data_IF_767564692978
#
_entry.id   IF_767564692978
#
_cell.length_a   1.000
_cell.length_b   1.000
_cell.length_c   1.000
_cell.angle_alpha   90.00
_cell.angle_beta   90.00
_cell.angle_gamma   90.00
#
_symmetry.space_group_name_H-M   'P 1'
#
loop_
_entity.id
_entity.type
_entity.pdbx_description
1 polymer ?
#
# COMPACT_ATOMS: atom_id res chain seq x y z
N UNK A 1 -5.46 15.81 -0.02
CA UNK A 1 -5.08 14.01 -0.19
C UNK A 1 -3.72 14.20 -0.51
N UNK A 2 -2.99 12.69 -0.01
CA UNK A 2 -2.23 12.38 -0.16
C UNK A 2 -1.97 10.86 -0.40
N UNK A 3 -1.35 10.07 -0.96
CA UNK A 3 -1.06 8.55 -1.05
C UNK A 3 0.05 8.17 -1.12
N UNK A 4 0.80 7.72 -0.27
CA UNK A 4 1.75 7.21 0.28
C UNK A 4 2.57 6.00 1.03
N UNK A 5 3.54 5.71 0.65
CA UNK A 5 3.95 4.10 1.42
C UNK A 5 4.46 4.67 2.89
N UNK A 6 4.09 4.23 3.70
CA UNK A 6 4.76 4.81 5.54
C UNK A 6 5.41 3.23 5.77
N UNK A 7 6.52 2.75 6.41
CA UNK A 7 7.62 2.28 7.02
C UNK A 7 6.34 1.73 8.26
N UNK A 8 6.62 0.11 8.44
CA UNK A 8 6.50 -0.46 9.32
C UNK A 8 7.45 -1.40 10.39
N UNK A 9 7.83 -1.89 10.86
CA UNK A 9 8.43 -2.76 12.03
C UNK A 9 9.13 -3.98 10.98
N UNK A 10 8.43 -4.08 10.23
CA UNK A 10 8.62 -5.48 8.82
C UNK A 10 7.76 -5.13 7.88
N UNK A 11 8.22 -3.79 7.07
CA UNK A 11 7.37 -3.65 5.43
C UNK A 11 7.09 -2.58 5.48
N UNK A 12 5.78 -2.08 4.66
CA UNK A 12 5.37 -0.96 4.61
C UNK A 12 3.69 -1.44 4.21
N UNK A 13 3.23 0.05 4.77
CA UNK A 13 1.79 0.11 4.11
C UNK A 13 1.01 1.55 3.59
N UNK A 14 0.44 0.98 2.75
CA UNK A 14 -0.07 1.80 1.37
C UNK A 14 -1.14 2.53 2.22
N UNK A 15 -1.23 4.18 2.25
CA UNK A 15 -1.92 5.22 2.80
C UNK A 15 -2.36 5.98 2.03
N UNK A 16 -3.65 5.81 2.52
CA UNK A 16 -4.58 7.37 1.87
C UNK A 16 -4.77 8.00 3.36
N UNK A 17 -3.88 9.56 3.43
CA UNK A 17 -4.38 10.63 3.94
C UNK A 17 -5.40 11.41 3.44
N UNK A 18 -6.34 11.71 4.12
CA UNK A 18 -7.81 12.82 3.89
C UNK A 18 -7.21 14.06 4.44
N UNK A 19 -6.43 14.88 3.57
CA UNK A 19 -6.36 16.22 3.89
C UNK A 19 -5.92 16.67 5.16
N UNK A 20 -4.59 15.62 5.73
CA UNK A 20 -3.44 15.97 6.63
C UNK A 20 -4.27 16.17 8.20
N UNK A 21 -5.66 15.70 8.01
CA UNK A 21 -6.41 16.01 9.40
C UNK A 21 -6.09 15.08 10.59
N UNK A 22 -5.37 13.92 9.77
CA UNK A 22 -5.14 12.02 10.70
C UNK A 22 -6.30 11.24 10.24
N UNK A 23 -7.41 11.53 9.46
CA UNK A 23 -7.70 10.55 8.42
C UNK A 23 -7.40 9.72 7.81
N UNK A 24 -6.36 8.46 8.12
CA UNK A 24 -5.64 7.71 7.15
C UNK A 24 -6.30 6.64 7.28
N UNK A 25 -6.35 5.83 5.45
CA UNK A 25 -7.17 4.16 5.39
C UNK A 25 -5.56 3.52 4.78
N UNK A 26 -5.66 2.30 5.44
CA UNK A 26 -5.02 1.81 5.12
C UNK A 26 -5.56 0.57 3.38
N UNK A 27 -4.64 0.79 2.53
CA UNK A 27 -5.61 0.22 1.26
C UNK A 27 -4.34 -0.76 0.54
N UNK A 28 -2.87 -1.02 1.30
CA UNK A 28 -2.51 -2.09 0.89
C UNK A 28 -1.41 -2.18 1.43
N UNK A 29 -0.57 -3.23 1.56
CA UNK A 29 1.21 -3.54 2.56
C UNK A 29 1.51 -4.76 1.78
N UNK A 30 3.12 -4.05 1.82
CA UNK A 30 3.90 -5.05 1.65
C UNK A 30 4.85 -5.69 3.57
N UNK A 31 4.60 -6.68 3.77
CA UNK A 31 5.18 -7.59 4.60
C UNK A 31 6.65 -8.41 4.56
N UNK A 32 7.89 -8.00 5.21
CA UNK A 32 9.05 -8.89 5.60
C UNK A 32 8.69 -9.80 5.99
N UNK A 33 9.27 -10.87 5.33
CA UNK A 33 8.97 -12.40 5.44
C UNK A 33 10.55 -13.22 5.58
N UNK A 34 10.82 -14.33 6.04
CA UNK A 34 11.86 -15.11 6.59
C UNK A 34 12.56 -15.39 4.82
N UNK A 35 11.47 -15.41 3.69
CA UNK A 35 11.71 -15.79 2.28
C UNK A 35 11.35 -14.89 1.39
N UNK A 36 11.29 -13.54 1.56
CA UNK A 36 11.30 -12.49 0.66
C UNK A 36 10.02 -11.45 1.05
N UNK A 37 9.33 -11.28 0.33
CA UNK A 37 8.39 -10.10 1.03
C UNK A 37 6.66 -10.50 -0.07
N UNK A 38 5.58 -10.92 1.31
CA UNK A 38 4.52 -10.83 1.14
C UNK A 38 3.60 -9.31 0.89
N UNK A 39 2.54 -9.25 -0.39
CA UNK A 39 1.87 -8.20 -0.68
C UNK A 39 0.48 -8.51 -0.87
N UNK A 40 -0.02 -7.48 -0.61
CA UNK A 40 -1.44 -7.23 -0.95
C UNK A 40 -2.37 -5.56 -0.93
N UNK A 41 -3.17 -6.30 -1.99
CA UNK A 41 -3.65 -4.74 -1.77
C UNK A 41 -5.64 -5.28 -1.85
N UNK A 42 -6.07 -3.88 -1.01
CA UNK A 42 -7.60 -3.69 -0.45
C UNK A 42 -8.39 -3.68 -1.89
N UNK A 43 -8.95 -4.52 -2.37
CA UNK A 43 -10.05 -4.34 -3.49
C UNK A 43 -10.84 -4.93 -2.72
N UNK A 44 -12.60 -4.06 -4.10
CA UNK A 44 -13.90 -4.49 -3.66
C UNK A 44 -14.02 -5.57 -3.59
N UNK A 45 -14.95 -6.85 -3.37
CA UNK A 45 -15.42 -8.06 -3.59
C UNK A 45 -14.14 -9.04 -3.46
N UNK A 46 -14.28 -10.37 -4.19
CA UNK A 46 -13.04 -11.38 -3.81
C UNK A 46 -12.47 -11.13 -5.42
N UNK A 47 -11.44 -10.76 -5.61
CA UNK A 47 -10.15 -10.88 -6.18
C UNK A 47 -9.07 -11.66 -6.00
N UNK A 48 -9.50 -12.50 -6.77
CA UNK A 48 -8.57 -13.61 -6.77
C UNK A 48 -6.72 -13.03 -7.55
N UNK A 49 -5.84 -13.60 -6.38
CA UNK A 49 -4.72 -12.36 -6.67
C UNK A 49 -4.53 -11.25 -6.17
N UNK A 50 -5.15 -10.45 -5.47
CA UNK A 50 -5.39 -9.53 -4.93
C UNK A 50 -4.03 -9.29 -3.57
N UNK A 51 -3.38 -10.61 -3.12
CA UNK A 51 -2.11 -11.11 -2.20
C UNK A 51 -1.31 -12.04 -3.02
N UNK A 52 -0.36 -11.96 -2.64
CA UNK A 52 0.75 -12.86 -3.36
C UNK A 52 2.31 -12.64 -2.45
N UNK A 53 2.37 -13.89 -2.33
CA UNK A 53 3.86 -14.14 -1.44
C UNK A 53 5.56 -14.52 -1.90
N UNK A 54 6.45 -14.04 -1.60
CA UNK A 54 7.75 -14.50 -2.02
C UNK A 54 8.04 -13.87 -3.16
N UNK A 55 7.72 -12.58 -2.99
CA UNK A 55 8.69 -11.64 -3.72
C UNK A 55 9.99 -11.09 -3.43
N UNK A 56 10.66 -11.29 -4.70
CA UNK A 56 12.31 -11.14 -3.68
C UNK A 56 13.12 -10.14 -3.41
N UNK A 57 12.04 -8.47 -4.05
CA UNK A 57 12.20 -7.30 -3.04
C UNK A 57 10.82 -6.79 -2.53
N UNK A 58 11.06 -5.76 -1.71
CA UNK A 58 10.13 -4.59 -1.30
C UNK A 58 8.99 -4.02 -2.83
N UNK A 59 10.36 -3.31 -3.45
CA UNK A 59 9.81 -2.50 -4.90
C UNK A 59 8.73 -3.49 -5.74
N UNK A 60 9.51 -4.51 -6.04
CA UNK A 60 8.56 -5.31 -6.61
C UNK A 60 7.27 -5.61 -5.60
N UNK A 61 7.13 -6.25 -4.62
CA UNK A 61 5.47 -6.06 -4.30
C UNK A 61 5.12 -4.67 -3.81
N UNK A 62 5.50 -3.93 -3.94
CA UNK A 62 4.72 -2.32 -3.60
C UNK A 62 4.61 -2.11 -5.24
N UNK A 63 4.81 -2.52 -6.61
CA UNK A 63 4.52 -2.60 -7.96
C UNK A 63 3.55 -3.27 -7.85
N UNK A 64 3.22 -4.56 -7.69
CA UNK A 64 2.53 -5.02 -7.70
C UNK A 64 0.91 -4.51 -6.68
N UNK A 65 1.22 -4.02 -5.39
CA UNK A 65 -0.10 -3.44 -4.63
C UNK A 65 0.10 -2.47 -5.94
N UNK A 66 0.28 -1.35 -5.96
CA UNK A 66 0.35 -0.29 -7.35
C UNK A 66 -0.65 -0.94 -8.51
N UNK A 67 -0.21 -2.07 -8.96
CA UNK A 67 -1.14 -2.27 -10.09
C UNK A 67 -2.48 -2.42 -10.17
N UNK A 68 -3.12 -2.50 -8.76
CA UNK A 68 -4.28 -2.92 -8.37
C UNK A 68 -5.03 -1.43 -8.07
N UNK A 69 -4.38 -0.34 -7.81
CA UNK A 69 -4.91 1.43 -7.68
C UNK A 69 -5.83 0.75 -6.47
N UNK A 70 -5.70 0.34 -5.51
CA UNK A 70 -6.40 0.32 -4.35
C UNK A 70 -7.14 1.25 -3.85
N UNK A 71 -6.21 2.25 -3.65
CA UNK A 71 -6.60 3.80 -3.24
C UNK A 71 -8.15 4.33 -4.41
N UNK A 72 -7.98 4.19 -5.51
CA UNK A 72 -9.46 4.19 -6.26
C UNK A 72 -10.37 4.19 -5.65
N UNK A 73 -10.78 3.15 -4.84
CA UNK A 73 -11.98 2.58 -4.21
C UNK A 73 -12.29 3.87 -3.21
N UNK A 74 -11.42 4.41 -2.67
CA UNK A 74 -11.79 5.80 -1.75
C UNK A 74 -12.01 7.16 -2.18
N UNK A 75 -13.15 7.48 -1.71
CA UNK A 75 -13.71 9.01 -2.73
C UNK A 75 -12.99 9.85 -2.35
N UNK A 76 -12.55 10.60 -3.97
CA UNK A 76 -11.68 11.68 -3.85
C UNK A 76 -10.18 11.58 -4.28
N UNK A 77 -9.63 9.79 -4.27
CA UNK A 77 -8.46 9.60 -4.50
C UNK A 77 -8.30 9.13 -6.25
N UNK A 78 -9.45 9.48 -6.90
CA UNK A 78 -9.46 8.84 -8.22
C UNK A 78 -8.52 9.78 -9.15
N UNK A 79 -7.64 9.34 -9.72
CA UNK A 79 -6.44 10.50 -11.08
C UNK A 79 -5.58 10.60 -9.92
N UNK A 80 -5.18 10.09 -8.94
CA UNK A 80 -4.22 10.87 -7.75
C UNK A 80 -3.22 9.50 -8.15
N UNK A 81 -1.54 9.73 -8.11
CA UNK A 81 -0.35 8.64 -7.87
C UNK A 81 -0.02 8.70 -6.76
N UNK A 82 0.83 7.47 -6.22
CA UNK A 82 1.24 7.01 -5.06
C UNK A 82 2.69 8.28 -5.20
N UNK A 83 2.74 9.24 -3.85
CA UNK A 83 4.26 9.69 -3.48
C UNK A 83 4.88 8.65 -3.26
N UNK A 84 6.26 8.70 -4.44
CA UNK A 84 7.75 8.13 -4.26
C UNK A 84 8.74 7.80 -2.61
N UNK A 85 8.23 9.37 -2.27
CA UNK A 85 8.85 8.97 -0.48
C UNK A 85 8.45 8.10 0.29
N UNK A 86 8.71 7.50 0.79
CA UNK A 86 8.55 6.28 2.45
C UNK A 86 8.55 7.14 3.11
N UNK A 87 7.41 7.23 4.09
CA UNK A 87 6.98 7.97 4.94
C UNK A 87 7.98 7.34 6.19
N UNK A 88 8.33 7.45 7.44
CA UNK A 88 8.54 7.03 8.59
C UNK A 88 7.02 6.50 9.19
N UNK A 89 7.33 5.53 9.99
CA UNK A 89 6.35 5.00 10.91
C UNK A 89 5.93 6.19 11.69
N UNK A 90 4.62 6.70 12.78
CA UNK A 90 4.42 7.08 13.72
C UNK A 90 4.58 6.88 14.94
N UNK A 91 5.47 7.18 15.64
CA UNK A 91 6.21 6.15 16.95
C UNK A 91 4.53 6.15 18.03
#
# INVERSE_FOLDING_TARGET
>A
MQIYWRHLRRGQRLIVDYDGAGQEEEVGGVRETKSGFDAFAKTFGYEPGRAQKGFPSVDVAKEFVESFRPWELYEGTAGFEVEQEVRQALD
#
